data_IF_353387028807
#
_entry.id   IF_353387028807
#
_cell.length_a   1.000
_cell.length_b   1.000
_cell.length_c   1.000
_cell.angle_alpha   90.00
_cell.angle_beta   90.00
_cell.angle_gamma   90.00
#
_symmetry.space_group_name_H-M   'P 1'
#
loop_
_entity.id
_entity.type
_entity.pdbx_description
1 polymer ?
#
# COMPACT_ATOMS: atom_id res chain seq x y z
N UNK A 1 -0.59 20.59 -1.48
CA UNK A 1 -2.24 19.97 -1.43
C UNK A 1 -2.98 21.37 -0.77
N UNK A 2 -4.42 21.41 -0.98
CA UNK A 2 -5.92 22.21 -0.51
C UNK A 2 -6.14 21.36 0.85
N UNK A 3 -6.22 22.52 1.51
CA UNK A 3 -7.52 22.06 2.87
C UNK A 3 -8.97 21.81 2.35
N UNK A 4 -9.72 20.95 2.71
CA UNK A 4 -11.10 20.60 2.03
C UNK A 4 -11.95 21.08 3.38
N UNK A 5 -12.57 22.33 3.29
CA UNK A 5 -13.02 22.73 5.36
C UNK A 5 -14.13 21.57 5.34
N UNK A 6 -14.71 21.22 4.92
CA UNK A 6 -15.67 20.32 4.81
C UNK A 6 -14.76 18.66 6.08
N UNK A 7 -13.80 18.42 5.65
CA UNK A 7 -12.82 17.34 5.83
C UNK A 7 -12.72 18.32 7.97
N UNK A 8 -12.18 19.51 7.32
CA UNK A 8 -11.48 19.83 8.45
C UNK A 8 -12.48 20.08 9.75
N UNK A 9 -13.68 20.45 9.44
CA UNK A 9 -15.17 20.46 9.90
C UNK A 9 -15.70 19.33 10.24
N UNK A 10 -15.60 18.04 10.13
CA UNK A 10 -15.89 17.09 10.20
C UNK A 10 -14.82 16.57 11.55
N UNK A 11 -13.72 16.72 11.55
CA UNK A 11 -12.60 16.28 12.22
C UNK A 11 -12.63 17.52 13.15
N UNK A 12 -13.16 18.45 13.12
CA UNK A 12 -13.19 19.83 14.53
C UNK A 12 -14.05 19.15 15.41
N UNK A 13 -15.37 18.97 14.94
CA UNK A 13 -16.92 19.00 15.00
C UNK A 13 -17.07 17.12 15.30
N UNK A 14 -17.04 16.74 14.89
CA UNK A 14 -17.37 15.14 15.21
C UNK A 14 -16.18 13.96 15.26
N UNK A 15 -15.10 14.35 14.95
CA UNK A 15 -14.06 13.27 16.08
C UNK A 15 -13.14 14.04 16.98
N UNK A 16 -12.93 15.48 17.00
CA UNK A 16 -12.33 15.64 18.29
C UNK A 16 -12.78 15.74 19.50
N UNK A 17 -13.95 16.23 19.57
CA UNK A 17 -14.75 16.01 20.82
C UNK A 17 -15.20 14.54 21.51
N UNK A 18 -14.80 13.16 20.87
CA UNK A 18 -14.74 12.20 21.10
C UNK A 18 -13.10 11.34 21.43
N UNK A 19 -12.32 12.43 20.90
CA UNK A 19 -10.86 11.98 20.87
C UNK A 19 -10.20 11.27 22.13
N UNK A 20 -10.65 9.90 22.09
CA UNK A 20 -9.82 8.95 23.12
C UNK A 20 -8.86 7.58 22.27
N UNK A 21 -8.65 7.06 23.41
CA UNK A 21 -7.13 5.78 22.61
C UNK A 21 -8.69 4.59 22.47
N UNK A 22 -8.66 4.09 21.30
CA UNK A 22 -9.31 2.66 21.13
C UNK A 22 -9.20 1.87 21.58
N UNK A 23 -8.18 1.77 22.75
CA UNK A 23 -8.28 0.12 23.81
C UNK A 23 -8.51 0.40 24.51
N UNK A 24 -8.96 1.24 25.01
CA UNK A 24 -10.27 1.71 26.22
C UNK A 24 -11.74 1.36 25.81
N UNK A 25 -12.11 0.06 25.98
CA UNK A 25 -13.85 0.34 26.25
C UNK A 25 -14.38 0.55 27.22
N UNK A 26 -13.96 0.69 28.30
CA UNK A 26 -14.39 1.47 29.44
C UNK A 26 -15.41 3.30 29.00
N UNK A 27 -14.65 3.64 28.51
CA UNK A 27 -15.68 5.13 27.91
C UNK A 27 -16.12 4.69 26.59
N UNK A 28 -17.36 6.13 26.59
CA UNK A 28 -17.84 6.47 25.63
C UNK A 28 -16.97 6.78 24.72
N UNK A 29 -16.06 7.23 25.26
CA UNK A 29 -15.29 8.39 23.93
C UNK A 29 -14.36 7.15 23.05
N UNK A 30 -13.62 6.22 23.94
CA UNK A 30 -12.97 4.80 23.57
C UNK A 30 -13.66 4.14 22.61
N UNK A 31 -14.70 3.51 22.82
CA UNK A 31 -15.93 3.04 22.04
C UNK A 31 -16.36 3.81 20.89
N UNK A 32 -16.64 5.10 21.00
CA UNK A 32 -16.65 5.48 19.56
C UNK A 32 -15.66 6.09 18.55
N UNK A 33 -14.53 6.04 18.98
CA UNK A 33 -13.22 6.16 18.63
C UNK A 33 -12.86 4.90 17.68
N UNK A 34 -13.42 3.83 18.16
CA UNK A 34 -13.40 2.30 17.55
C UNK A 34 -14.30 2.24 16.51
N UNK A 35 -15.21 2.69 16.48
CA UNK A 35 -16.46 2.79 15.37
C UNK A 35 -16.14 3.63 14.76
N UNK A 36 -15.84 4.64 14.86
CA UNK A 36 -15.38 5.73 13.54
C UNK A 36 -14.13 4.76 13.07
N UNK A 37 -13.22 4.43 13.49
CA UNK A 37 -12.26 3.75 12.74
C UNK A 37 -12.95 1.93 12.10
N UNK A 38 -13.81 1.58 12.81
CA UNK A 38 -14.28 0.67 11.43
C UNK A 38 -15.31 1.34 10.57
N UNK A 39 -15.76 2.17 10.73
CA UNK A 39 -16.24 2.59 9.27
C UNK A 39 -15.45 3.03 8.44
N UNK A 40 -14.37 4.12 8.83
CA UNK A 40 -13.28 4.43 8.13
C UNK A 40 -12.54 3.20 7.22
N UNK A 41 -12.52 2.45 7.69
CA UNK A 41 -11.91 0.80 7.53
C UNK A 41 -12.98 0.34 6.15
N UNK A 42 -14.49 0.50 6.53
CA UNK A 42 -15.31 -0.28 5.96
C UNK A 42 -15.81 0.57 4.34
N UNK A 43 -15.68 2.03 4.94
CA UNK A 43 -15.40 3.32 3.65
C UNK A 43 -14.49 3.06 2.95
N UNK A 44 -13.34 3.10 3.00
CA UNK A 44 -12.22 2.43 1.85
C UNK A 44 -12.12 1.43 1.11
N UNK A 45 -12.64 0.16 2.47
CA UNK A 45 -12.85 -1.14 1.59
C UNK A 45 -13.56 -0.72 0.54
N UNK A 46 -15.03 -0.21 0.21
CA UNK A 46 -16.14 -0.13 -0.47
C UNK A 46 -15.65 0.59 -1.88
N UNK A 47 -15.10 1.72 -1.40
CA UNK A 47 -14.23 2.65 -2.70
C UNK A 47 -13.59 1.69 -3.70
N UNK A 48 -12.93 1.21 -2.89
CA UNK A 48 -12.00 0.10 -3.83
C UNK A 48 -12.92 -0.91 -4.39
N UNK A 49 -13.92 -1.48 -4.18
CA UNK A 49 -14.77 -2.40 -4.39
C UNK A 49 -14.60 -4.25 -4.19
N UNK A 50 -13.96 -3.87 -2.34
CA UNK A 50 -13.33 -4.61 -1.48
C UNK A 50 -14.00 -5.56 -1.04
N UNK A 51 -14.13 -6.73 -0.30
CA UNK A 51 -15.03 -7.53 0.23
C UNK A 51 -14.62 -7.74 1.52
N UNK A 52 -15.46 -7.89 2.95
CA UNK A 52 -14.72 -7.93 4.24
C UNK A 52 -13.98 -9.97 3.79
N UNK A 53 -14.53 -10.94 3.45
CA UNK A 53 -13.99 -11.50 3.27
C UNK A 53 -12.61 -12.19 2.82
N UNK A 54 -12.56 -11.02 1.49
CA UNK A 54 -11.22 -11.56 0.88
C UNK A 54 -10.01 -10.71 0.77
N UNK A 55 -10.57 -9.28 1.58
CA UNK A 55 -9.92 -8.23 1.56
C UNK A 55 -9.64 -7.61 2.88
N UNK A 56 -8.53 -7.28 3.49
CA UNK A 56 -8.03 -6.79 4.62
C UNK A 56 -7.54 -5.40 4.10
N UNK A 57 -7.69 -3.95 5.05
CA UNK A 57 -7.19 -3.07 5.01
C UNK A 57 -6.58 -3.05 5.92
N UNK A 58 -5.39 -2.57 5.66
CA UNK A 58 -4.50 -2.19 6.80
C UNK A 58 -4.29 -0.52 6.78
N UNK A 59 -4.57 0.61 7.70
CA UNK A 59 -3.86 1.59 7.67
C UNK A 59 -2.52 1.04 8.31
N UNK A 60 -1.77 2.32 7.53
CA UNK A 60 -0.15 2.41 7.64
C UNK A 60 -0.28 3.59 7.65
N UNK A 61 1.21 4.06 8.32
CA UNK A 61 1.32 5.86 8.79
C UNK A 61 1.19 6.70 7.93
N UNK A 62 1.85 7.36 7.43
CA UNK A 62 1.83 8.60 6.38
C UNK A 62 1.75 8.14 4.97
N UNK A 63 0.55 8.18 4.62
CA UNK A 63 0.37 7.97 2.98
C UNK A 63 1.64 6.52 2.36
N UNK A 64 1.35 7.28 0.88
CA UNK A 64 1.99 5.84 0.16
C UNK A 64 2.87 4.98 -0.02
N UNK A 65 4.20 6.00 0.98
CA UNK A 65 5.24 5.44 0.98
C UNK A 65 5.14 4.55 2.51
N UNK A 66 4.48 4.80 3.50
CA UNK A 66 4.44 3.51 4.49
C UNK A 66 3.51 2.43 3.93
N UNK A 67 2.58 2.48 3.08
CA UNK A 67 2.15 1.10 2.55
C UNK A 67 2.73 0.78 1.73
N UNK A 68 3.77 1.22 0.43
CA UNK A 68 4.76 0.51 0.10
C UNK A 68 5.73 -0.12 0.64
N UNK A 69 6.51 0.73 1.97
CA UNK A 69 7.28 -0.35 2.89
C UNK A 69 6.82 -1.16 3.48
N UNK A 70 5.91 -1.17 4.32
CA UNK A 70 4.46 -2.44 4.43
C UNK A 70 4.65 -3.55 3.39
N UNK A 71 4.11 -3.49 2.54
CA UNK A 71 4.16 -4.45 1.46
C UNK A 71 5.30 -4.80 1.73
N UNK A 72 6.75 -4.67 1.19
CA UNK A 72 7.87 -4.85 1.07
C UNK A 72 8.00 -6.01 2.23
N UNK A 73 7.51 -5.43 3.90
CA UNK A 73 8.11 -6.12 4.89
C UNK A 73 7.07 -7.58 4.51
N UNK A 74 5.97 -7.32 4.11
CA UNK A 74 4.64 -8.40 4.38
C UNK A 74 5.53 -9.60 3.01
N UNK A 75 5.98 -9.45 2.26
CA UNK A 75 6.69 -10.02 0.76
C UNK A 75 8.27 -10.75 1.38
N UNK A 76 8.66 -9.83 2.15
CA UNK A 76 10.53 -10.23 2.50
C UNK A 76 9.87 -11.44 3.86
N UNK A 77 8.89 -11.44 4.69
CA UNK A 77 8.66 -12.15 5.90
C UNK A 77 8.40 -13.19 5.36
N UNK A 78 7.34 -13.33 4.44
CA UNK A 78 6.46 -14.38 4.24
C UNK A 78 6.87 -15.40 2.26
N UNK A 79 7.14 -14.85 1.98
CA UNK A 79 7.94 -15.54 0.35
C UNK A 79 9.27 -15.12 -0.08
N UNK A 80 9.81 -14.13 0.31
CA UNK A 80 11.33 -13.88 0.22
C UNK A 80 12.09 -14.55 0.84
N UNK A 81 12.36 -16.01 1.08
CA UNK A 81 13.12 -16.51 1.99
C UNK A 81 14.59 -16.70 1.72
N UNK A 82 15.14 -16.05 2.45
CA UNK A 82 16.93 -15.63 2.54
C UNK A 82 17.22 -14.08 2.21
N UNK A 83 16.39 -13.66 1.55
CA UNK A 83 16.36 -12.17 1.29
C UNK A 83 15.80 -11.76 -0.38
N UNK A 84 15.92 -10.93 -1.19
CA UNK A 84 15.85 -10.31 -2.50
C UNK A 84 17.41 -10.75 -3.26
N UNK A 85 18.22 -10.71 -2.94
CA UNK A 85 19.12 -11.20 -3.77
C UNK A 85 19.93 -11.89 -2.69
N UNK A 86 20.83 -12.98 -2.90
CA UNK A 86 21.56 -14.06 -2.26
C UNK A 86 22.55 -14.14 -3.14
N UNK A 87 23.90 -14.14 -2.42
CA UNK A 87 25.21 -14.08 -2.85
C UNK A 87 25.13 -16.03 -3.02
N UNK A 88 25.56 -16.47 -3.93
CA UNK A 88 25.76 -18.19 -4.22
C UNK A 88 24.54 -18.59 -4.27
N UNK A 89 23.33 -18.26 -4.52
CA UNK A 89 21.59 -18.85 -5.44
C UNK A 89 22.04 -18.37 -6.81
N UNK A 90 21.44 -19.60 -7.20
CA UNK A 90 20.81 -19.15 -8.55
C UNK A 90 20.25 -17.80 -9.23
N UNK A 91 20.51 -17.06 -9.98
CA UNK A 91 19.76 -15.87 -10.60
C UNK A 91 18.44 -15.82 -10.97
N UNK A 92 18.18 -17.17 -11.81
CA UNK A 92 16.49 -17.68 -11.65
C UNK A 92 15.63 -17.55 -10.28
N UNK A 93 16.51 -17.69 -9.18
CA UNK A 93 15.68 -17.81 -8.03
C UNK A 93 15.21 -16.53 -7.23
N UNK A 94 16.10 -15.60 -8.10
CA UNK A 94 15.48 -13.81 -7.45
C UNK A 94 14.38 -13.58 -7.80
N UNK A 95 13.91 -12.72 -6.61
CA UNK A 95 12.25 -12.11 -7.56
C UNK A 95 12.83 -11.01 -8.62
N UNK A 96 11.84 -11.44 -9.42
CA UNK A 96 11.86 -10.22 -10.23
C UNK A 96 10.48 -9.68 -10.32
N UNK A 97 10.78 -8.06 -10.57
CA UNK A 97 9.79 -6.84 -10.29
C UNK A 97 9.66 -6.15 -11.45
N UNK A 98 8.31 -6.13 -11.95
CA UNK A 98 7.62 -5.48 -12.87
C UNK A 98 7.16 -4.54 -12.69
N UNK A 99 7.44 -2.85 -13.52
CA UNK A 99 7.54 -1.70 -13.12
C UNK A 99 7.23 -0.60 -14.23
N UNK A 100 6.29 -0.30 -14.64
CA UNK A 100 5.31 0.55 -15.95
C UNK A 100 6.78 1.81 -15.82
N UNK A 101 6.56 2.78 -16.64
CA UNK A 101 6.61 3.46 -17.27
C UNK A 101 6.75 4.97 -16.38
N UNK A 102 5.48 5.49 -15.75
CA UNK A 102 5.00 6.15 -15.41
C UNK A 102 4.96 5.93 -13.58
N UNK A 103 6.01 5.08 -13.33
CA UNK A 103 5.98 5.01 -11.54
C UNK A 103 6.27 5.67 -10.86
N UNK A 104 5.60 6.60 -10.20
CA UNK A 104 6.17 7.77 -8.98
C UNK A 104 7.78 7.16 -8.60
N UNK A 105 8.20 8.10 -8.40
CA UNK A 105 9.89 7.75 -7.68
C UNK A 105 10.32 7.14 -6.69
N UNK A 106 9.00 7.47 -5.08
CA UNK A 106 9.21 7.03 -4.27
C UNK A 106 8.59 4.81 -4.31
N UNK A 107 7.73 4.68 -5.15
CA UNK A 107 7.66 3.83 -5.85
C UNK A 107 9.14 2.94 -5.89
N UNK A 108 9.20 3.22 -6.90
CA UNK A 108 10.58 3.02 -7.97
C UNK A 108 11.87 2.85 -6.94
N UNK A 109 12.19 3.66 -5.81
CA UNK A 109 12.69 3.80 -4.78
C UNK A 109 12.75 2.52 -4.00
N UNK A 110 12.05 2.30 -3.64
CA UNK A 110 11.95 1.15 -2.87
C UNK A 110 12.15 0.45 -3.07
N UNK A 111 11.71 -0.18 -4.53
CA UNK A 111 12.42 -1.64 -5.20
C UNK A 111 13.54 -1.61 -5.58
N UNK A 112 14.38 -0.42 -5.38
CA UNK A 112 16.06 -0.40 -5.79
C UNK A 112 16.49 -0.64 -4.81
N UNK A 113 16.16 -0.22 -3.56
CA UNK A 113 16.89 -0.14 -2.19
C UNK A 113 16.31 -1.67 -1.71
N UNK A 114 15.89 -2.60 -2.34
CA UNK A 114 15.70 -4.24 -1.82
C UNK A 114 17.12 -4.90 -2.64
N UNK A 115 17.45 -4.34 -3.80
CA UNK A 115 18.32 -5.14 -4.67
C UNK A 115 17.38 -6.41 -5.53
N UNK A 116 16.49 -6.08 -5.53
CA UNK A 116 15.90 -7.43 -6.50
C UNK A 116 15.58 -7.31 -8.33
N UNK A 117 16.07 -7.83 -8.79
CA UNK A 117 15.70 -7.28 -10.12
C UNK A 117 14.77 -6.79 -10.68
N UNK A 118 14.70 -5.33 -11.33
CA UNK A 118 13.84 -4.83 -11.59
C UNK A 118 13.82 -4.92 -13.21
N UNK A 119 12.41 -5.17 -13.80
CA UNK A 119 12.42 -4.98 -15.30
C UNK A 119 11.14 -3.91 -15.53
N UNK A 120 11.74 -2.90 -16.71
CA UNK A 120 10.89 -1.52 -16.82
C UNK A 120 10.29 -1.94 -17.82
N UNK A 121 8.70 -1.97 -17.62
CA UNK A 121 8.18 -2.17 -18.84
C UNK A 121 7.93 -0.49 -19.55
N UNK A 122 8.16 -1.06 -21.08
CA UNK A 122 8.11 0.43 -22.18
C UNK A 122 6.39 0.97 -22.01
N UNK A 123 6.61 2.65 -21.99
CA UNK A 123 5.19 2.85 -22.69
C UNK A 123 5.28 2.56 -24.36
N UNK A 124 3.54 1.94 -24.48
CA UNK A 124 3.30 1.56 -25.59
C UNK A 124 2.74 2.94 -26.03
N UNK A 125 2.39 2.48 -27.89
CA UNK A 125 1.66 3.24 -28.98
C UNK A 125 0.97 4.79 -28.64
N UNK A 126 0.05 4.03 -27.69
CA UNK A 126 -1.49 4.45 -26.83
C UNK A 126 -0.95 5.70 -25.79
N UNK A 127 0.05 5.91 -25.53
CA UNK A 127 0.39 6.32 -24.22
C UNK A 127 0.47 5.88 -22.97
N UNK A 128 -0.13 4.02 -22.59
CA UNK A 128 0.05 3.36 -22.24
C UNK A 128 0.97 2.07 -21.69
N UNK A 129 0.62 1.60 -20.83
CA UNK A 129 1.89 0.50 -20.83
C UNK A 129 1.87 -0.61 -22.06
N UNK A 130 2.74 -0.81 -22.56
CA UNK A 130 3.38 -1.78 -23.46
C UNK A 130 3.05 -3.14 -23.07
N UNK A 131 1.51 -4.24 -23.27
CA UNK A 131 1.28 -4.87 -22.87
C UNK A 131 2.49 -6.14 -23.53
N UNK A 132 2.52 -5.81 -24.72
CA UNK A 132 3.30 -6.88 -25.26
C UNK A 132 4.70 -7.42 -24.73
N UNK A 133 5.50 -6.13 -24.72
CA UNK A 133 6.90 -6.31 -23.73
C UNK A 133 6.58 -6.27 -22.47
N UNK A 134 5.57 -6.27 -21.56
CA UNK A 134 5.52 -7.08 -20.40
C UNK A 134 5.26 -8.80 -20.63
N UNK A 135 4.28 -8.72 -21.86
CA UNK A 135 4.52 -9.92 -22.06
C UNK A 135 5.54 -11.36 -22.85
N UNK A 136 5.94 -10.52 -23.25
CA UNK A 136 7.48 -10.73 -23.55
C UNK A 136 8.38 -11.26 -22.59
N UNK A 137 8.69 -10.18 -21.39
CA UNK A 137 9.23 -10.07 -20.28
C UNK A 137 8.74 -11.28 -19.34
N UNK A 138 7.44 -11.81 -19.20
CA UNK A 138 7.18 -12.70 -18.64
C UNK A 138 7.24 -13.95 -18.84
N UNK A 139 7.66 -14.49 -20.02
CA UNK A 139 7.71 -15.26 -20.54
C UNK A 139 9.54 -16.72 -20.16
#
# INVERSE_FOLDING_TARGET
GRFLSFIEDFIRDRVMPLYANTHSTSSATGMQMTLLRHEARASVRKSVNGSKQRNAVLFQGSGATSAMAKLLSILKNNYIKGGWKQEGADESSWPCIFVGPFEHHSNLLCWRETGAEIVNISEGDDGGIDLQHLQQELK
#
